data_IF_004674831850
#
_entry.id   IF_004674831850
#
_cell.length_a   1.000
_cell.length_b   1.000
_cell.length_c   1.000
_cell.angle_alpha   90.00
_cell.angle_beta   90.00
_cell.angle_gamma   90.00
#
_symmetry.space_group_name_H-M   'P 1'
#
loop_
_entity.id
_entity.type
_entity.pdbx_description
1 polymer ?
#
# COMPACT_ATOMS: atom_id res chain seq x y z
N UNK A 1 18.30 -7.59 0.95
CA UNK A 1 18.74 -6.67 2.20
C UNK A 1 19.29 -6.89 3.39
N UNK A 2 19.94 -6.40 3.85
CA UNK A 2 20.48 -6.50 5.25
C UNK A 2 19.98 -4.86 5.97
N UNK A 3 19.50 -4.86 7.26
CA UNK A 3 19.19 -3.66 7.78
C UNK A 3 20.40 -3.99 9.11
N UNK A 4 21.18 -2.76 9.45
CA UNK A 4 21.95 -3.20 10.31
C UNK A 4 21.52 -2.03 11.57
N UNK A 5 21.63 -2.00 12.89
CA UNK A 5 21.57 -1.41 13.74
C UNK A 5 22.53 -1.69 15.03
N UNK A 6 22.95 -0.59 15.05
CA UNK A 6 24.09 -0.40 16.39
C UNK A 6 25.36 -1.29 16.04
N UNK A 7 25.85 -2.10 14.58
CA UNK A 7 26.56 -2.71 14.54
C UNK A 7 26.06 -4.44 14.17
N UNK A 8 25.34 -4.35 14.81
CA UNK A 8 24.37 -5.81 14.62
C UNK A 8 23.34 -5.76 13.29
N UNK A 9 22.82 -6.82 12.72
CA UNK A 9 21.96 -7.18 11.80
C UNK A 9 20.72 -7.54 12.85
N UNK A 10 19.95 -6.66 12.15
CA UNK A 10 18.63 -6.30 12.62
C UNK A 10 17.32 -7.43 11.98
N UNK A 11 17.64 -7.16 10.49
CA UNK A 11 16.66 -7.83 9.50
C UNK A 11 17.52 -8.38 8.29
N UNK A 12 17.17 -9.40 7.67
CA UNK A 12 17.66 -9.60 6.73
C UNK A 12 16.74 -10.28 5.36
N UNK A 13 16.43 -10.02 4.53
CA UNK A 13 15.00 -10.51 3.52
C UNK A 13 15.36 -9.73 2.55
N UNK A 14 14.48 -9.36 1.85
CA UNK A 14 13.68 -9.18 0.45
C UNK A 14 13.88 -7.50 0.64
N UNK A 15 14.23 -6.50 -0.12
CA UNK A 15 14.61 -5.43 0.02
C UNK A 15 13.30 -4.40 0.13
N UNK A 16 12.55 -4.73 -0.06
CA UNK A 16 11.17 -3.70 0.30
C UNK A 16 10.70 -4.08 1.67
N UNK A 17 10.71 -5.37 2.18
CA UNK A 17 10.77 -5.99 3.94
C UNK A 17 11.45 -5.35 4.42
N UNK A 18 12.39 -5.01 4.10
CA UNK A 18 14.03 -4.20 4.91
C UNK A 18 13.72 -3.21 4.80
N UNK A 19 13.40 -2.42 4.19
CA UNK A 19 12.97 -1.23 3.84
C UNK A 19 12.24 -0.79 4.18
N UNK A 20 10.96 -1.05 4.70
CA UNK A 20 9.62 -0.65 5.57
C UNK A 20 9.86 -1.27 6.98
N UNK A 21 10.20 -2.11 7.12
CA UNK A 21 10.69 -2.33 8.58
C UNK A 21 12.39 -1.21 9.06
N UNK A 22 12.87 -0.45 8.36
CA UNK A 22 13.76 0.68 8.65
C UNK A 22 12.75 1.57 8.59
N UNK A 23 11.75 2.15 7.65
CA UNK A 23 10.84 3.04 7.31
C UNK A 23 10.01 3.04 8.80
N UNK A 24 9.49 2.01 9.18
CA UNK A 24 8.76 2.00 10.54
C UNK A 24 9.38 1.70 11.40
N UNK A 25 10.79 1.25 11.77
CA UNK A 25 11.92 2.05 12.83
C UNK A 25 11.80 3.39 13.24
N UNK A 26 11.80 3.85 12.04
CA UNK A 26 12.45 5.23 11.96
C UNK A 26 11.02 6.21 12.08
N UNK A 27 9.94 6.02 11.94
CA UNK A 27 8.72 6.42 11.53
C UNK A 27 8.12 6.43 13.35
N UNK A 28 8.67 5.94 14.33
CA UNK A 28 8.35 5.64 15.36
C UNK A 28 9.18 6.77 16.24
N UNK A 29 9.91 7.20 16.02
CA UNK A 29 10.97 8.19 16.83
C UNK A 29 9.93 10.16 16.14
N UNK A 30 9.95 9.99 17.49
CA UNK A 30 8.94 11.59 17.53
C UNK A 30 10.28 12.52 17.68
N UNK A 31 10.58 13.64 16.63
CA UNK A 31 11.39 14.49 16.88
C UNK A 31 11.54 15.21 17.99
N UNK A 32 12.47 14.28 18.75
CA UNK A 32 13.11 15.36 19.86
C UNK A 32 14.13 15.66 19.83
N UNK A 33 14.27 16.76 19.58
CA UNK A 33 15.58 18.06 19.84
C UNK A 33 16.94 17.08 20.86
N UNK A 34 17.69 17.28 20.31
CA UNK A 34 19.31 16.72 21.46
C UNK A 34 19.08 17.13 22.86
N UNK A 35 18.58 16.12 23.52
CA UNK A 35 19.23 16.21 24.71
C UNK A 35 19.46 14.70 24.95
N UNK A 36 20.72 15.13 25.95
CA UNK A 36 21.78 14.08 26.33
C UNK A 36 21.55 12.90 26.72
N UNK A 37 22.30 11.54 26.34
CA UNK A 37 22.80 10.26 26.91
C UNK A 37 22.06 9.79 28.12
N UNK A 38 21.91 8.73 28.12
CA UNK A 38 21.49 7.71 29.05
C UNK A 38 20.43 8.07 29.28
N UNK A 39 18.74 7.13 28.51
CA UNK A 39 18.20 6.45 29.49
C UNK A 39 17.05 5.19 28.23
N UNK A 40 17.54 4.32 29.12
CA UNK A 40 16.96 2.86 28.27
C UNK A 40 15.39 3.02 27.02
N UNK A 41 16.14 2.59 26.39
CA UNK A 41 15.31 1.71 25.39
C UNK A 41 14.19 1.46 25.31
N UNK A 42 12.83 2.30 25.80
CA UNK A 42 11.70 1.47 26.67
C UNK A 42 11.42 0.22 25.31
N UNK A 43 11.45 -0.63 25.12
CA UNK A 43 10.71 -1.44 24.36
C UNK A 43 9.23 -0.84 23.83
N UNK A 44 8.60 -0.13 23.01
CA UNK A 44 7.39 0.20 22.32
C UNK A 44 6.37 -0.59 22.41
N UNK A 45 4.96 -0.82 23.37
CA UNK A 45 4.46 -1.91 23.06
C UNK A 45 4.26 -2.27 21.90
N UNK A 46 3.96 -3.25 20.60
CA UNK A 46 3.40 -4.05 20.17
C UNK A 46 1.67 -3.43 20.09
N UNK A 47 0.86 -2.63 19.28
CA UNK A 47 -0.14 -2.79 19.71
C UNK A 47 -1.28 -3.46 18.32
N UNK A 48 -0.77 -3.59 17.39
CA UNK A 48 -1.00 -4.32 16.44
C UNK A 48 -0.40 -5.49 16.18
N UNK A 49 -0.94 -6.73 15.56
CA UNK A 49 -0.05 -7.87 15.55
C UNK A 49 -1.06 -8.59 14.19
N UNK A 50 -0.59 -9.89 13.11
CA UNK A 50 -0.91 -10.72 12.51
C UNK A 50 -1.49 -9.78 11.56
N UNK A 51 -0.96 -8.54 10.68
CA UNK A 51 -1.43 -7.49 9.58
C UNK A 51 -1.41 -8.17 8.53
N UNK A 52 -2.83 -8.83 7.67
CA UNK A 52 -2.44 -9.21 6.48
C UNK A 52 -3.16 -9.00 5.41
N UNK A 53 -3.31 -8.81 3.78
CA UNK A 53 -4.08 -8.50 3.22
C UNK A 53 -4.34 -9.71 1.97
N UNK A 54 -5.73 -9.59 1.89
CA UNK A 54 -6.03 -10.78 0.90
C UNK A 54 -6.66 -10.08 -0.47
N UNK A 55 -6.49 -10.25 -1.56
CA UNK A 55 -7.18 -10.11 -2.80
C UNK A 55 -8.37 -10.94 -2.35
N UNK A 56 -10.04 -10.87 -3.13
CA UNK A 56 -10.82 -11.51 -2.71
C UNK A 56 -11.73 -11.86 -3.88
N UNK A 57 -11.40 -9.90 -5.06
CA UNK A 57 -11.68 -10.70 -6.41
C UNK A 57 -11.05 -11.64 -6.98
N UNK A 58 -10.93 -11.77 -8.87
CA UNK A 58 -9.95 -12.20 -9.11
C UNK A 58 -8.69 -11.04 -9.44
N UNK A 59 -7.97 -11.73 -9.90
CA UNK A 59 -6.34 -10.76 -9.83
C UNK A 59 -5.95 -10.04 -10.77
N UNK A 60 -6.86 -10.69 -12.45
CA UNK A 60 -7.25 -10.14 -13.63
C UNK A 60 -7.81 -9.45 -13.88
N UNK A 61 -8.09 -8.25 -14.08
CA UNK A 61 -9.17 -7.02 -13.92
C UNK A 61 -9.05 -6.14 -15.22
N UNK A 62 -10.71 -5.74 -15.73
CA UNK A 62 -10.57 -4.96 -16.41
C UNK A 62 -10.45 -3.77 -16.06
N UNK A 63 -10.45 -2.62 -16.38
CA UNK A 63 -10.51 -1.08 -15.48
C UNK A 63 -12.28 -0.43 -14.96
N UNK A 64 -13.19 -1.42 -15.56
CA UNK A 64 -14.26 -1.21 -15.40
C UNK A 64 -14.57 -2.19 -14.00
N UNK A 65 -13.84 -3.20 -13.74
CA UNK A 65 -14.20 -4.09 -12.61
C UNK A 65 -13.86 -3.70 -11.42
N UNK A 66 -14.26 -4.18 -10.31
CA UNK A 66 -14.46 -4.19 -8.68
C UNK A 66 -13.34 -4.95 -8.46
N UNK A 67 -12.51 -4.29 -7.55
CA UNK A 67 -11.90 -5.03 -6.86
C UNK A 67 -12.29 -5.55 -5.25
N UNK A 68 -11.95 -6.20 -4.62
CA UNK A 68 -12.37 -6.66 -2.82
C UNK A 68 -11.17 -7.23 -2.53
N UNK A 69 -10.90 -6.62 -1.41
CA UNK A 69 -9.61 -6.74 -0.65
C UNK A 69 -10.48 -7.35 0.84
N UNK A 70 -9.61 -8.49 1.63
CA UNK A 70 -10.04 -7.97 2.97
C UNK A 70 -8.36 -8.20 4.07
N UNK A 71 -8.38 -7.24 4.59
CA UNK A 71 -8.17 -7.00 5.60
C UNK A 71 -8.19 -7.35 7.37
N UNK A 72 -6.85 -8.34 7.78
CA UNK A 72 -7.24 -8.47 8.96
C UNK A 72 -5.62 -8.48 9.77
N UNK A 73 -5.95 -8.18 10.96
CA UNK A 73 -5.13 -7.90 11.98
C UNK A 73 -5.73 -8.23 13.88
N UNK A 74 -4.59 -7.92 14.70
CA UNK A 74 -5.28 -8.32 16.02
C UNK A 74 -4.56 -7.41 16.38
N UNK A 75 -5.82 -6.34 17.09
CA UNK A 75 -5.63 -5.09 17.82
C UNK A 75 -5.44 -5.54 19.45
N UNK A 76 -4.30 -5.53 20.02
CA UNK A 76 -4.06 -5.49 21.06
C UNK A 76 -4.24 -4.35 22.42
N UNK A 77 -4.69 -3.33 22.12
CA UNK A 77 -5.54 -1.97 23.10
C UNK A 77 -6.33 -1.42 22.08
N UNK A 78 -7.02 -1.24 23.45
CA UNK A 78 -8.38 -0.13 22.93
C UNK A 78 -8.04 1.10 22.28
N UNK A 79 -7.22 1.11 21.08
CA UNK A 79 -7.30 2.58 20.72
C UNK A 79 -7.82 2.60 19.38
N UNK A 80 -8.10 3.86 18.80
CA UNK A 80 -8.48 4.29 17.24
C UNK A 80 -7.59 4.17 16.33
N UNK A 81 -7.84 3.29 15.66
CA UNK A 81 -7.05 2.73 14.13
C UNK A 81 -7.33 2.99 13.35
N UNK A 82 -7.09 3.05 11.50
CA UNK A 82 -7.32 3.35 10.41
C UNK A 82 -6.59 2.31 9.33
N UNK A 83 -6.69 1.80 8.43
CA UNK A 83 -5.93 1.69 7.64
C UNK A 83 -5.63 2.81 6.53
N UNK A 84 -4.65 2.81 6.11
CA UNK A 84 -4.04 3.18 4.67
C UNK A 84 -3.52 2.63 3.74
N UNK A 85 -3.85 2.90 2.72
CA UNK A 85 -3.63 1.53 1.47
C UNK A 85 -2.90 2.67 0.29
N UNK A 86 -2.17 1.80 -0.54
CA UNK A 86 -1.37 2.49 -2.06
C UNK A 86 -1.25 1.32 -3.28
N UNK A 87 -1.76 1.28 -3.73
CA UNK A 87 -1.58 0.69 -5.36
C UNK A 87 -0.32 1.26 -5.96
N UNK A 88 0.39 0.46 -5.97
CA UNK A 88 2.01 0.59 -6.07
C UNK A 88 2.19 0.06 -7.77
N UNK A 89 2.90 0.24 -8.79
CA UNK A 89 3.39 -0.11 -10.09
C UNK A 89 4.59 -0.87 -9.64
N UNK A 90 4.89 -2.13 -9.87
CA UNK A 90 5.60 -3.20 -9.55
C UNK A 90 6.91 -3.38 -10.30
N UNK A 91 6.62 -2.21 -11.35
CA UNK A 91 7.54 -1.96 -12.51
C UNK A 91 8.42 -0.43 -11.98
N UNK A 92 8.15 0.22 -11.47
CA UNK A 92 8.34 1.42 -11.46
C UNK A 92 8.57 1.99 -9.86
N UNK A 93 7.71 1.24 -9.24
CA UNK A 93 8.11 1.24 -8.00
C UNK A 93 6.98 2.72 -7.18
N UNK A 94 5.76 3.33 -8.43
CA UNK A 94 5.40 4.63 -7.91
C UNK A 94 3.86 4.10 -7.45
N UNK A 95 3.38 4.87 -6.43
CA UNK A 95 2.22 4.80 -5.65
C UNK A 95 1.21 5.91 -6.81
N UNK A 96 -0.07 5.12 -7.43
CA UNK A 96 -0.51 5.50 -8.11
C UNK A 96 -2.21 6.00 -7.69
N UNK A 97 -1.98 5.25 -6.70
CA UNK A 97 -3.79 5.96 -6.20
C UNK A 97 -3.65 5.43 -4.91
N UNK A 98 -4.00 5.91 -3.81
CA UNK A 98 -4.03 6.30 -2.11
C UNK A 98 -5.53 6.48 -1.76
N UNK A 99 -5.50 5.21 -0.55
CA UNK A 99 -6.88 5.73 0.17
C UNK A 99 -6.73 4.94 1.44
N UNK A 100 -8.10 5.25 2.16
CA UNK A 100 -7.72 5.45 3.83
C UNK A 100 -9.33 4.98 4.09
N UNK A 101 -9.49 4.05 5.41
CA UNK A 101 -10.48 3.97 6.04
C UNK A 101 -10.63 5.13 7.62
N UNK A 102 -10.46 6.10 7.27
CA UNK A 102 -10.19 7.14 8.77
C UNK A 102 -11.66 7.49 8.82
N UNK A 103 -12.66 7.39 7.97
CA UNK A 103 -13.87 7.32 8.36
C UNK A 103 -14.69 6.59 9.23
N UNK A 104 -13.92 4.94 8.86
CA UNK A 104 -14.11 3.93 9.63
C UNK A 104 -13.91 3.63 10.50
N UNK A 105 -14.01 4.33 12.01
CA UNK A 105 -13.25 4.60 13.54
C UNK A 105 -13.04 2.78 14.18
N UNK A 106 -12.06 2.25 13.37
CA UNK A 106 -11.93 0.69 14.21
C UNK A 106 -11.32 0.93 15.15
N UNK A 107 -11.98 0.22 16.32
CA UNK A 107 -12.13 0.22 17.90
C UNK A 107 -11.63 -0.85 18.73
N UNK A 108 -11.37 -0.30 20.13
CA UNK A 108 -11.82 -2.39 20.76
C UNK A 108 -10.41 -3.42 20.46
N UNK A 109 -10.45 -3.77 21.40
CA UNK A 109 -9.45 -5.26 21.05
C UNK A 109 -10.06 -6.20 20.13
N UNK A 110 -9.23 -7.14 20.43
CA UNK A 110 -9.12 -7.97 19.58
C UNK A 110 -8.81 -8.72 17.97
N UNK A 111 -9.80 -9.49 17.18
CA UNK A 111 -9.48 -9.43 15.58
C UNK A 111 -10.44 -8.76 15.30
N UNK A 112 -10.06 -7.92 14.47
CA UNK A 112 -10.48 -7.30 13.15
C UNK A 112 -10.37 -7.77 11.42
N UNK A 113 -11.63 -7.25 11.38
CA UNK A 113 -11.59 -7.89 9.41
C UNK A 113 -11.98 -6.63 9.00
N UNK A 114 -11.50 -6.21 7.83
CA UNK A 114 -12.28 -5.04 7.28
C UNK A 114 -12.13 -5.44 5.73
N UNK A 115 -13.24 -5.62 4.98
CA UNK A 115 -13.31 -5.12 3.59
C UNK A 115 -13.45 -3.89 2.94
N UNK A 116 -12.47 -3.75 1.68
CA UNK A 116 -12.14 -2.64 1.28
C UNK A 116 -12.40 -2.53 -0.62
N UNK A 117 -13.50 -1.98 -0.94
CA UNK A 117 -14.20 -2.23 -2.36
C UNK A 117 -14.13 -1.23 -3.14
N UNK A 118 -13.12 -1.17 -4.42
CA UNK A 118 -12.87 0.18 -4.86
C UNK A 118 -13.10 -0.51 -6.89
N UNK A 119 -12.98 0.73 -7.55
CA UNK A 119 -12.69 0.67 -8.90
C UNK A 119 -11.47 1.30 -9.08
N UNK A 120 -10.65 1.06 -10.04
CA UNK A 120 -9.29 1.78 -9.88
C UNK A 120 -10.04 2.74 -11.07
N UNK A 121 -9.13 3.83 -11.26
CA UNK A 121 -9.42 4.86 -12.03
C UNK A 121 -8.64 4.25 -13.75
N UNK A 122 -9.30 4.59 -14.51
CA UNK A 122 -9.19 4.00 -16.29
C UNK A 122 -7.38 3.89 -16.63
N UNK A 123 -7.25 2.94 -15.84
CA UNK A 123 -5.55 2.42 -16.42
C UNK A 123 -5.11 1.91 -17.56
N UNK A 124 -3.87 2.31 -18.33
CA UNK A 124 -3.65 1.36 -19.17
C UNK A 124 -3.23 -0.28 -18.58
N UNK A 125 -2.70 -1.17 -19.27
CA UNK A 125 -2.19 -2.74 -18.84
C UNK A 125 -0.75 -1.93 -17.57
N UNK A 126 -1.70 -2.74 -16.46
CA UNK A 126 -0.53 -2.12 -15.00
C UNK A 126 -0.55 -3.49 -14.53
N UNK A 127 0.92 -3.60 -14.09
CA UNK A 127 0.62 -4.29 -12.81
C UNK A 127 1.26 -3.65 -10.88
N UNK A 128 -0.52 -4.22 -10.67
CA UNK A 128 -0.22 -3.00 -9.46
C UNK A 128 -0.52 -3.90 -8.37
N UNK A 129 1.01 -3.63 -7.32
CA UNK A 129 0.87 -4.61 -5.70
C UNK A 129 0.54 -3.44 -5.27
N UNK A 130 -0.48 -4.09 -4.11
CA UNK A 130 -1.22 -3.03 -2.96
C UNK A 130 -0.48 -3.10 -1.72
N UNK A 131 0.04 -2.10 -1.32
CA UNK A 131 0.44 -1.88 -0.09
C UNK A 131 -0.04 -1.43 1.23
N UNK A 132 0.01 -1.47 2.48
CA UNK A 132 -1.32 -1.38 3.37
C UNK A 132 -0.54 -1.15 4.81
N UNK A 133 -0.92 -0.10 5.20
CA UNK A 133 -0.32 -0.09 7.01
C UNK A 133 -1.55 0.49 7.87
N UNK A 134 -1.37 -0.37 8.73
CA UNK A 134 -2.79 -0.43 9.88
C UNK A 134 -1.60 1.21 10.62
N UNK A 135 -2.55 2.29 11.05
CA UNK A 135 -1.98 3.74 11.15
C UNK A 135 -3.14 4.20 13.05
N UNK A 136 -2.23 4.49 13.89
CA UNK A 136 -3.60 5.41 15.07
C UNK A 136 -3.80 6.53 14.66
N UNK A 137 -4.76 7.05 15.19
CA UNK A 137 -5.36 8.31 15.25
C UNK A 137 -4.66 9.77 15.04
N UNK A 138 -3.05 9.53 15.31
CA UNK A 138 -2.25 10.24 15.09
C UNK A 138 -1.18 10.05 13.69
N UNK A 139 -1.71 9.30 12.81
CA UNK A 139 -0.96 8.86 11.61
C UNK A 139 0.25 8.12 11.97
N UNK A 140 0.83 7.68 12.92
CA UNK A 140 2.19 6.91 13.00
C UNK A 140 1.75 5.41 12.80
N UNK A 141 2.55 4.61 11.56
CA UNK A 141 2.30 2.91 11.78
C UNK A 141 2.31 2.15 12.90
N UNK A 142 1.52 1.04 13.20
CA UNK A 142 1.28 0.07 14.16
C UNK A 142 1.75 -1.15 13.41
N UNK A 143 1.32 -1.30 12.00
CA UNK A 143 1.72 -2.03 11.31
C UNK A 143 1.65 -2.02 9.59
N UNK A 144 2.70 -3.12 9.18
CA UNK A 144 2.27 -2.80 7.72
C UNK A 144 2.65 -4.36 7.08
N UNK A 145 1.59 -4.32 5.80
CA UNK A 145 1.71 -5.57 5.31
C UNK A 145 3.17 -6.27 4.42
N UNK A 146 3.62 -7.38 4.78
CA UNK A 146 4.54 -7.42 4.02
C UNK A 146 4.49 -8.00 2.76
N UNK A 147 5.26 -7.09 2.47
CA UNK A 147 5.42 -6.67 0.65
C UNK A 147 5.38 -8.25 -0.04
N UNK A 148 6.41 -8.94 -0.13
CA UNK A 148 6.58 -10.35 -0.33
C UNK A 148 5.38 -11.23 -0.74
N UNK A 149 4.28 -11.03 0.27
CA UNK A 149 3.30 -11.52 0.66
C UNK A 149 1.79 -10.43 -0.44
N UNK A 150 2.45 -8.96 -0.37
CA UNK A 150 0.95 -8.28 -0.86
C UNK A 150 0.50 -9.02 -1.70
N UNK A 151 -0.66 -8.53 -2.12
CA UNK A 151 -1.72 -9.09 -3.70
C UNK A 151 -1.28 -8.12 -4.60
N UNK A 152 -0.99 -8.97 -5.98
CA UNK A 152 -0.90 -7.90 -6.92
C UNK A 152 -1.71 -8.16 -8.11
N UNK A 153 -2.49 -6.87 -8.81
CA UNK A 153 -3.44 -7.11 -9.73
C UNK A 153 -2.99 -6.78 -10.79
N UNK A 154 -3.84 -7.60 -11.79
CA UNK A 154 -3.32 -7.55 -13.34
C UNK A 154 -4.20 -6.73 -13.91
N UNK A 155 -4.05 -5.37 -14.29
CA UNK A 155 -5.12 -4.83 -15.06
C UNK A 155 -4.76 -5.13 -16.45
N UNK A 156 -5.98 -5.64 -17.62
CA UNK A 156 -5.77 -5.70 -18.24
C UNK A 156 -7.16 -4.96 -19.35
N UNK A 157 -6.44 -4.21 -20.44
CA UNK A 157 -7.61 -3.73 -21.38
C UNK A 157 -8.45 -4.33 -22.49
N UNK A 158 -9.26 -4.50 -22.60
CA UNK A 158 -10.12 -5.17 -23.79
C UNK A 158 -10.73 -4.30 -24.65
N UNK A 159 -10.87 -3.32 -24.30
CA UNK A 159 -11.45 -2.23 -25.08
C UNK A 159 -10.56 -1.73 -26.36
N UNK A 160 -9.33 -2.45 -26.09
CA UNK A 160 -8.43 -2.11 -27.44
C UNK A 160 -8.53 -3.26 -28.26
N UNK A 161 -8.93 -2.80 -29.42
CA UNK A 161 -8.42 -3.63 -30.90
C UNK A 161 -7.15 -4.43 -30.79
N UNK A 162 -6.88 -5.60 -30.90
CA UNK A 162 -5.57 -6.12 -30.80
C UNK A 162 -4.70 -5.97 -32.17
N UNK A 163 -5.42 -5.34 -33.13
CA UNK A 163 -4.91 -4.29 -34.45
C UNK A 163 -4.58 -3.22 -34.33
N UNK A 164 -4.78 -2.43 -33.30
CA UNK A 164 -4.54 -0.90 -32.55
C UNK A 164 -3.22 -0.82 -31.82
N UNK A 165 -1.97 -0.83 -32.70
CA UNK A 165 -1.03 -0.67 -32.59
C UNK A 165 -0.56 0.39 -31.95
N UNK A 166 -1.39 1.72 -32.67
CA UNK A 166 -0.83 3.49 -31.30
C UNK A 166 -1.68 2.98 -30.38
N UNK A 167 -2.75 2.24 -30.22
CA UNK A 167 -3.26 2.27 -28.43
C UNK A 167 -2.22 2.03 -27.65
N UNK A 168 -1.88 0.49 -28.01
CA UNK A 168 -0.97 -0.70 -27.31
C UNK A 168 0.33 0.04 -26.89
N UNK A 169 1.01 1.38 -27.23
CA UNK A 169 1.85 1.87 -26.86
C UNK A 169 2.86 2.35 -25.23
N UNK A 170 2.40 1.06 -24.94
CA UNK A 170 2.50 1.05 -22.85
C UNK A 170 3.42 1.99 -22.42
N UNK A 171 4.13 2.84 -23.38
CA UNK A 171 5.07 3.71 -22.83
C UNK A 171 5.03 4.95 -22.69
N UNK A 172 3.41 5.36 -23.20
CA UNK A 172 3.21 6.80 -22.83
C UNK A 172 2.02 6.89 -21.94
N UNK A 173 1.91 6.04 -21.25
CA UNK A 173 1.25 6.68 -20.16
C UNK A 173 0.81 5.35 -19.03
N UNK A 174 0.30 5.73 -17.70
CA UNK A 174 -0.72 4.79 -16.87
C UNK A 174 -2.08 5.15 -16.86
N UNK A 175 -2.37 6.16 -16.95
CA UNK A 175 -3.61 7.19 -17.09
C UNK A 175 -4.18 7.14 -18.89
N UNK A 176 -5.24 6.42 -19.46
CA UNK A 176 -5.91 6.39 -20.16
C UNK A 176 -7.09 7.53 -20.14
N UNK A 177 -7.01 8.67 -21.00
CA UNK A 177 -8.16 9.56 -21.28
C UNK A 177 -8.53 9.54 -23.26
N UNK A 178 -9.78 8.97 -23.40
CA UNK A 178 -10.27 9.41 -24.88
C UNK A 178 -10.53 11.35 -24.64
N UNK A 179 -9.67 11.86 -25.45
CA UNK A 179 -9.91 13.43 -25.93
C UNK A 179 -11.12 13.24 -27.00
N UNK A 180 -11.38 14.46 -27.17
CA UNK A 180 -11.75 14.93 -28.59
C UNK A 180 -10.65 15.46 -29.62
N UNK A 181 -10.97 15.08 -31.04
CA UNK A 181 -10.02 16.05 -31.61
C UNK A 181 -10.46 16.54 -32.85
N UNK A 182 -10.47 17.77 -32.83
CA UNK A 182 -10.98 18.83 -34.06
C UNK A 182 -9.77 19.31 -34.82
N UNK A 183 -9.79 19.10 -35.78
CA UNK A 183 -9.37 19.85 -37.61
C UNK A 183 -10.11 21.37 -37.02
N UNK A 184 -8.88 22.18 -37.35
CA UNK A 184 -9.53 23.73 -37.22
C UNK A 184 -9.05 24.15 -38.71
N UNK A 185 -10.12 24.55 -39.27
CA UNK A 185 -9.61 25.07 -40.76
C UNK A 185 -9.51 26.45 -40.41
N UNK A 186 -8.44 26.45 -40.75
CA UNK A 186 -8.07 28.58 -40.77
C UNK A 186 -8.25 29.08 -42.06
#
# INVERSE_FOLDING_TARGET
AVLIEDGLIKAIGNPDDVANQYSFDNAIQPTQEKETASEKKTKQAVLVENFEVKLLSPNQVTPDDELQFEFTFKQLQNIETHIALSFVDINTNYGYYNDNSMDLKIGGTGEKKVIYTCKLPYLNHARLRLEATVRDADKRVLAFAVSSKAPIVFIERNDIPEDDESALDSATGLLVRNGSWQESHT
#
